data_IF_439443961172
#
_entry.id   IF_439443961172
#
_cell.length_a   1.000
_cell.length_b   1.000
_cell.length_c   1.000
_cell.angle_alpha   90.00
_cell.angle_beta   90.00
_cell.angle_gamma   90.00
#
_symmetry.space_group_name_H-M   'P 1'
#
loop_
_entity.id
_entity.type
_entity.pdbx_description
1 polymer ?
#
# COMPACT_ATOMS: atom_id res chain seq x y z
N UNK A 1 -17.56 -22.49 -38.68
CA UNK A 1 -17.57 -23.70 -37.58
C UNK A 1 -16.21 -23.69 -36.64
N UNK A 2 -15.07 -23.35 -36.82
CA UNK A 2 -13.72 -23.15 -36.68
C UNK A 2 -13.92 -22.44 -35.41
N UNK A 3 -14.70 -21.24 -35.61
CA UNK A 3 -14.87 -19.73 -34.56
C UNK A 3 -15.32 -19.76 -33.91
N UNK A 4 -16.53 -20.91 -33.87
CA UNK A 4 -17.22 -21.07 -32.81
C UNK A 4 -16.43 -22.23 -31.76
N UNK A 5 -15.69 -22.87 -32.24
CA UNK A 5 -15.08 -24.19 -31.66
C UNK A 5 -14.00 -23.26 -30.52
N UNK A 6 -13.36 -22.06 -31.39
CA UNK A 6 -12.61 -21.36 -30.55
C UNK A 6 -12.81 -20.29 -29.32
N UNK A 7 -14.32 -19.87 -29.58
CA UNK A 7 -15.44 -19.64 -28.94
C UNK A 7 -15.30 -19.65 -27.33
N UNK A 8 -16.14 -21.54 -27.82
CA UNK A 8 -16.39 -22.19 -26.46
C UNK A 8 -15.16 -22.68 -25.60
N UNK A 9 -14.00 -22.87 -26.32
CA UNK A 9 -12.74 -23.30 -25.39
C UNK A 9 -12.09 -22.36 -24.38
N UNK A 10 -12.60 -21.03 -25.41
CA UNK A 10 -12.25 -19.70 -24.30
C UNK A 10 -13.49 -19.09 -22.99
N UNK A 11 -14.31 -19.76 -23.25
CA UNK A 11 -15.50 -19.35 -22.19
C UNK A 11 -15.51 -20.54 -21.09
N UNK A 12 -14.93 -21.89 -21.01
CA UNK A 12 -14.74 -22.72 -20.65
C UNK A 12 -13.41 -22.67 -19.20
N UNK A 13 -12.73 -21.11 -19.36
CA UNK A 13 -11.41 -21.49 -18.32
C UNK A 13 -12.05 -19.84 -17.19
N UNK A 14 -13.26 -19.60 -17.46
CA UNK A 14 -13.98 -19.00 -16.83
C UNK A 14 -14.68 -19.57 -15.48
N UNK A 15 -15.00 -20.56 -15.27
CA UNK A 15 -15.82 -21.74 -14.09
C UNK A 15 -14.62 -22.61 -13.35
N UNK A 16 -13.46 -22.44 -13.14
CA UNK A 16 -12.59 -22.93 -13.09
C UNK A 16 -12.09 -22.73 -11.22
N UNK A 17 -12.90 -21.33 -11.07
CA UNK A 17 -12.83 -20.88 -9.42
C UNK A 17 -14.19 -21.06 -8.85
N UNK A 18 -14.84 -22.00 -8.90
CA UNK A 18 -15.45 -22.17 -7.39
C UNK A 18 -15.18 -23.41 -6.62
N UNK A 19 -13.96 -23.49 -6.12
CA UNK A 19 -13.79 -24.39 -4.75
C UNK A 19 -14.17 -23.98 -3.74
N UNK A 20 -15.62 -24.06 -3.25
CA UNK A 20 -16.34 -23.91 -2.07
C UNK A 20 -15.34 -25.21 -1.21
N UNK A 21 -15.07 -24.53 -0.59
CA UNK A 21 -14.27 -25.27 1.11
C UNK A 21 -14.77 -24.64 2.02
N UNK A 22 -15.93 -25.24 2.45
CA UNK A 22 -16.28 -24.86 3.78
C UNK A 22 -15.01 -24.47 4.99
N UNK A 23 -14.43 -23.40 5.42
CA UNK A 23 -13.98 -23.89 6.49
C UNK A 23 -14.34 -22.42 7.58
N UNK A 24 -15.52 -23.18 8.08
CA UNK A 24 -15.51 -22.67 9.36
C UNK A 24 -14.28 -22.59 10.66
N UNK A 25 -14.08 -22.07 11.05
CA UNK A 25 -13.48 -21.81 12.23
C UNK A 25 -12.27 -21.94 12.53
N UNK A 26 -10.95 -21.50 12.12
CA UNK A 26 -10.22 -20.89 12.76
C UNK A 26 -10.09 -19.48 12.59
N UNK A 27 -10.39 -18.20 13.49
CA UNK A 27 -9.80 -17.35 13.95
C UNK A 27 -8.73 -17.67 14.91
N UNK A 28 -7.35 -18.09 14.30
CA UNK A 28 -6.57 -17.86 15.19
C UNK A 28 -6.77 -16.60 15.72
N UNK A 29 -6.43 -16.28 17.09
CA UNK A 29 -6.33 -15.30 17.67
C UNK A 29 -4.81 -14.69 17.13
N UNK A 30 -5.03 -13.55 16.24
CA UNK A 30 -3.67 -12.86 15.82
C UNK A 30 -3.86 -11.57 17.26
N UNK A 31 -2.87 -12.57 17.61
CA UNK A 31 -1.91 -11.68 18.49
C UNK A 31 -1.26 -10.53 17.66
N UNK A 32 -2.23 -9.83 17.84
CA UNK A 32 -1.44 -8.60 16.75
C UNK A 32 -0.02 -8.03 18.15
N UNK A 33 0.86 -8.90 17.15
CA UNK A 33 2.29 -8.30 17.37
C UNK A 33 2.50 -6.70 17.47
N UNK A 34 2.08 -5.77 18.20
CA UNK A 34 2.09 -4.26 17.68
C UNK A 34 3.59 -4.04 17.40
N UNK A 35 3.66 -4.34 16.11
CA UNK A 35 5.09 -4.22 15.41
C UNK A 35 4.88 -3.08 14.90
N UNK A 36 5.59 -2.23 15.82
CA UNK A 36 6.51 -0.71 15.82
C UNK A 36 6.52 -0.53 14.71
N UNK A 37 5.57 0.33 14.10
CA UNK A 37 5.60 0.28 12.79
C UNK A 37 7.24 1.16 12.36
N UNK A 38 7.76 0.33 11.10
CA UNK A 38 8.98 0.48 10.24
C UNK A 38 9.14 2.26 9.99
N UNK A 39 9.34 2.98 10.51
CA UNK A 39 9.17 4.36 10.03
C UNK A 39 10.29 4.69 8.86
N UNK A 40 11.19 3.55 8.71
CA UNK A 40 11.84 3.61 7.37
C UNK A 40 11.43 2.97 6.15
N UNK A 41 11.02 1.98 6.37
CA UNK A 41 10.24 1.37 5.21
C UNK A 41 8.80 2.33 4.71
N UNK A 42 8.10 2.87 5.88
CA UNK A 42 7.22 3.90 5.27
C UNK A 42 7.95 4.98 4.54
N UNK A 43 8.38 6.07 4.67
CA UNK A 43 9.31 7.11 4.43
C UNK A 43 9.98 6.70 3.04
N UNK A 44 10.54 5.63 2.80
CA UNK A 44 10.71 5.13 1.66
C UNK A 44 9.82 5.34 0.55
N UNK A 45 9.12 4.15 1.02
CA UNK A 45 7.45 4.15 0.30
C UNK A 45 6.64 5.24 -0.21
N UNK A 46 6.03 6.13 0.49
CA UNK A 46 5.47 7.15 0.72
C UNK A 46 6.32 8.55 0.24
N UNK A 47 6.99 8.75 0.84
CA UNK A 47 8.01 10.30 0.91
C UNK A 47 9.09 10.66 -0.15
N UNK A 48 9.88 9.59 -0.64
CA UNK A 48 11.20 9.86 -0.98
C UNK A 48 11.33 10.49 -2.60
N UNK A 49 9.64 9.86 -2.77
CA UNK A 49 9.54 10.22 -4.03
C UNK A 49 9.51 11.72 -4.39
N UNK A 50 9.16 12.46 -3.83
CA UNK A 50 9.42 14.36 -3.32
C UNK A 50 9.95 14.93 -2.65
N UNK A 51 10.49 13.90 -1.56
CA UNK A 51 11.56 14.64 -0.43
C UNK A 51 12.99 13.66 -0.52
N UNK A 52 13.40 13.05 -1.66
CA UNK A 52 14.33 12.34 -1.35
C UNK A 52 14.83 11.13 -0.65
N UNK A 53 15.76 10.92 -0.31
CA UNK A 53 16.40 9.69 0.37
C UNK A 53 16.29 10.31 1.71
N UNK A 54 17.12 11.20 1.62
CA UNK A 54 17.43 12.56 2.64
C UNK A 54 16.36 13.58 3.29
N UNK A 55 15.42 13.81 2.37
CA UNK A 55 14.59 15.02 2.87
C UNK A 55 14.55 15.96 2.42
N UNK A 56 15.43 16.24 1.14
CA UNK A 56 16.23 17.73 0.75
C UNK A 56 16.16 17.78 -0.98
N UNK A 57 15.54 16.97 -1.11
CA UNK A 57 15.31 16.70 -2.62
C UNK A 57 14.70 17.58 -3.40
N UNK A 58 13.90 18.65 -2.99
CA UNK A 58 12.39 19.11 -3.06
C UNK A 58 12.04 19.15 -4.74
N UNK A 59 11.18 17.58 -4.58
CA UNK A 59 10.64 17.13 -6.17
C UNK A 59 9.28 17.98 -6.18
N UNK A 60 8.94 18.45 -7.37
CA UNK A 60 7.55 19.15 -7.02
C UNK A 60 7.56 20.50 -6.73
N UNK A 61 8.57 21.03 -6.21
CA UNK A 61 8.24 22.28 -5.04
C UNK A 61 8.17 21.62 -3.55
N UNK A 62 8.61 20.24 -3.54
CA UNK A 62 8.37 20.36 -2.17
C UNK A 62 9.28 20.54 -1.11
N UNK A 63 8.88 20.66 0.35
CA UNK A 63 9.54 21.31 1.63
C UNK A 63 11.25 20.64 1.66
N UNK A 64 12.32 21.85 1.77
CA UNK A 64 13.22 20.53 2.75
C UNK A 64 12.99 20.10 4.06
N UNK A 65 12.94 19.27 4.71
CA UNK A 65 12.66 18.77 5.52
C UNK A 65 13.31 18.27 5.80
N UNK A 66 14.99 18.81 6.17
CA UNK A 66 15.97 19.32 7.03
C UNK A 66 15.85 20.36 7.66
N UNK A 67 15.01 21.55 7.23
CA UNK A 67 15.05 22.75 7.88
C UNK A 67 13.45 23.11 8.64
N UNK A 68 13.14 21.82 8.64
CA UNK A 68 11.65 22.02 9.17
C UNK A 68 11.68 22.13 10.61
N UNK A 69 11.52 23.30 11.19
CA UNK A 69 11.10 23.91 12.76
C UNK A 69 9.86 23.38 13.23
N UNK A 70 8.85 22.50 12.50
CA UNK A 70 7.63 22.24 13.16
C UNK A 70 7.74 20.88 14.53
N UNK A 71 7.15 21.66 15.44
CA UNK A 71 6.98 20.08 16.40
C UNK A 71 6.49 19.42 16.04
N UNK A 72 6.59 18.02 16.40
CA UNK A 72 6.45 16.82 16.27
C UNK A 72 4.41 16.49 15.86
N UNK A 73 4.12 17.00 16.60
CA UNK A 73 2.05 17.62 16.93
C UNK A 73 1.98 18.01 15.70
N UNK A 74 2.41 19.29 15.42
CA UNK A 74 2.31 19.98 13.51
C UNK A 74 2.48 19.43 13.15
N UNK A 75 3.77 18.41 12.74
CA UNK A 75 4.43 17.13 11.67
C UNK A 75 3.35 16.39 11.60
N UNK A 76 2.58 15.61 12.29
CA UNK A 76 2.32 14.53 12.50
C UNK A 76 0.59 15.46 11.75
N UNK A 77 -0.40 16.81 12.40
CA UNK A 77 -1.14 16.93 11.69
C UNK A 77 -0.93 17.51 9.69
N UNK A 78 0.57 17.87 9.61
CA UNK A 78 0.50 18.06 8.30
C UNK A 78 0.27 16.33 7.08
N UNK A 79 1.41 15.63 8.08
CA UNK A 79 1.27 14.19 7.55
C UNK A 79 -0.21 13.78 7.34
N UNK A 80 -0.77 14.14 8.20
CA UNK A 80 -2.68 13.16 8.25
C UNK A 80 -3.43 13.86 7.66
N UNK A 81 -3.51 15.54 7.62
CA UNK A 81 -4.40 16.31 6.84
C UNK A 81 -4.55 17.27 5.97
N UNK A 82 -3.13 17.24 5.69
CA UNK A 82 -2.14 18.70 4.61
C UNK A 82 -1.94 19.41 5.02
N UNK A 83 -1.84 20.63 3.95
CA UNK A 83 -1.48 22.01 4.14
C UNK A 83 -2.55 22.81 3.87
#
# INVERSE_FOLDING_TARGET
MKKILLFLLLAGLSWACSNADDSATARASMTRNSDTPDGKKIYKLYCVTCHGLYGNMGGSGAFDLTKSELKVEDRVAVITNGR
#
